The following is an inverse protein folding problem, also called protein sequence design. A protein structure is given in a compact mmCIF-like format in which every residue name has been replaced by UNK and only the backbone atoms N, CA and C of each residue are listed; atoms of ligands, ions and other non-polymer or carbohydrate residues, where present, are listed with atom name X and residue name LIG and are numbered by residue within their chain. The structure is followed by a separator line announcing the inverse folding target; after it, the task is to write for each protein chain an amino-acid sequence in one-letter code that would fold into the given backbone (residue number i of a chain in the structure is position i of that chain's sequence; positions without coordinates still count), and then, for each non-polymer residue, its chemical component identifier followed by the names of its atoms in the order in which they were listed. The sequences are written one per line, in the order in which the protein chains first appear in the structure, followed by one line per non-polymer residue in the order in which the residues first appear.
data_IF_644348697203
#
_entry.id   IF_644348697203
#
_cell.length_a   1.000
_cell.length_b   1.000
_cell.length_c   1.000
_cell.angle_alpha   90.00
_cell.angle_beta   90.00
_cell.angle_gamma   90.00
#
_symmetry.space_group_name_H-M   'P 1'
#
loop_
_entity.id
_entity.type
_entity.pdbx_description
1 polymer ?
#
# COMPACT_ATOMS: atom_id res chain seq x y z
N UNK A 1 9.80 17.73 -6.62
CA UNK A 1 8.36 17.16 -6.36
C UNK A 1 8.14 17.48 -5.02
N UNK A 2 6.96 17.95 -4.71
CA UNK A 2 6.26 18.04 -3.53
C UNK A 2 5.10 17.01 -3.26
N UNK A 3 4.67 16.96 -1.72
CA UNK A 3 3.65 15.66 -1.79
C UNK A 3 2.66 17.41 -1.37
N UNK A 4 1.36 17.20 -1.62
CA UNK A 4 0.24 17.42 -1.26
C UNK A 4 -0.88 16.53 -0.35
N UNK A 5 -1.80 17.22 0.07
CA UNK A 5 -2.84 17.03 1.04
C UNK A 5 -3.97 16.45 -0.08
N UNK A 6 -4.46 15.28 0.33
CA UNK A 6 -5.73 15.33 -0.54
C UNK A 6 -7.45 15.91 -0.13
N UNK A 7 -7.00 16.94 1.02
CA UNK A 7 -7.90 17.41 1.63
C UNK A 7 -7.99 18.75 1.37
N UNK A 8 -6.31 19.60 1.28
CA UNK A 8 -6.28 20.82 1.58
C UNK A 8 -4.56 21.01 0.83
N UNK A 9 -4.38 21.37 -0.59
CA UNK A 9 -3.26 21.49 -0.97
C UNK A 9 -1.87 22.59 -0.34
N UNK A 10 -2.71 23.28 0.72
CA UNK A 10 -1.95 24.53 1.33
C UNK A 10 -0.94 22.99 2.61
N UNK A 11 -1.62 22.01 2.67
CA UNK A 11 -0.52 20.77 3.46
C UNK A 11 0.60 20.75 2.60
N UNK A 12 1.68 20.90 2.47
CA UNK A 12 3.20 20.26 1.78
C UNK A 12 3.94 19.62 2.66
N UNK A 13 4.84 18.57 1.98
CA UNK A 13 5.74 18.10 2.74
C UNK A 13 6.69 17.49 1.32
N UNK A 14 8.14 17.37 1.97
CA UNK A 14 8.82 16.46 1.40
C UNK A 14 8.27 14.99 1.64
N UNK A 15 8.93 14.06 0.35
CA UNK A 15 8.48 12.70 0.57
C UNK A 15 9.16 11.78 1.65
N UNK A 16 10.47 12.80 2.08
CA UNK A 16 11.14 11.66 3.30
C UNK A 16 10.10 11.84 4.81
N UNK A 17 9.73 13.25 4.82
CA UNK A 17 8.40 13.78 5.45
C UNK A 17 7.47 13.01 5.49
N UNK A 18 7.00 13.18 4.65
CA UNK A 18 5.56 12.40 4.23
C UNK A 18 5.51 10.99 4.77
N UNK A 19 7.09 10.11 4.54
CA UNK A 19 6.79 8.99 5.03
C UNK A 19 7.06 8.76 6.51
N UNK A 20 7.70 9.81 6.97
CA UNK A 20 7.58 10.01 8.76
C UNK A 20 5.82 10.29 9.08
N UNK A 21 5.39 11.07 8.20
CA UNK A 21 4.48 11.93 9.72
C UNK A 21 3.10 10.36 8.59
N UNK A 22 3.35 9.80 7.62
CA UNK A 22 1.97 8.50 7.19
C UNK A 22 1.42 9.41 6.72
N UNK A 23 0.26 10.56 7.54
CA UNK A 23 -0.67 10.85 6.93
C UNK A 23 -1.23 12.81 7.68
N UNK A 24 -1.56 13.27 6.46
CA UNK A 24 -1.86 14.46 7.23
C UNK A 24 -2.37 14.86 8.44
N UNK A 25 -1.96 16.46 8.64
CA UNK A 25 -2.48 17.03 9.81
C UNK A 25 -4.28 17.09 9.95
N UNK A 26 -4.88 17.04 8.94
CA UNK A 26 -6.38 17.19 9.13
C UNK A 26 -7.12 15.68 8.45
N UNK A 27 -6.49 15.02 8.64
CA UNK A 27 -6.55 13.30 8.44
C UNK A 27 -6.54 13.07 7.27
N UNK A 28 -6.35 14.05 6.38
CA UNK A 28 -6.35 13.59 4.45
C UNK A 28 -4.57 12.52 4.33
N UNK A 29 -4.76 12.37 3.08
CA UNK A 29 -3.51 11.69 2.74
C UNK A 29 -2.66 12.38 1.97
N UNK A 30 -1.34 12.27 1.93
CA UNK A 30 0.04 12.34 1.28
C UNK A 30 -0.28 12.27 -0.28
N UNK A 31 -0.43 12.71 -1.42
CA UNK A 31 0.02 12.47 -2.70
C UNK A 31 0.81 13.61 -3.01
N UNK A 32 1.73 12.65 -4.09
CA UNK A 32 2.34 13.83 -5.38
C UNK A 32 1.71 15.51 -5.51
N UNK A 33 2.23 16.07 -5.75
CA UNK A 33 1.48 17.63 -6.79
C UNK A 33 1.17 17.23 -8.27
N UNK A 34 2.14 16.37 -8.59
CA UNK A 34 2.24 16.02 -9.83
C UNK A 34 2.77 14.29 -10.02
N UNK A 35 1.71 13.83 -10.90
CA UNK A 35 2.20 12.14 -11.42
C UNK A 35 3.51 12.42 -11.82
N UNK A 36 4.48 11.45 -11.79
CA UNK A 36 5.86 12.03 -12.51
C UNK A 36 5.66 11.14 -13.73
N UNK A 37 6.43 11.59 -14.98
CA UNK A 37 7.03 11.08 -16.33
C UNK A 37 7.96 9.73 -16.21
N UNK A 38 7.56 8.63 -16.86
CA UNK A 38 9.31 8.41 -16.48
C UNK A 38 9.96 9.03 -17.36
N UNK A 39 11.21 9.05 -17.21
CA UNK A 39 12.26 9.94 -17.60
C UNK A 39 13.32 9.23 -18.71
N UNK A 40 13.05 7.67 -18.50
CA UNK A 40 13.96 6.90 -19.87
C UNK A 40 12.75 6.21 -20.51
N UNK A 41 13.17 6.00 -21.66
CA UNK A 41 12.42 5.07 -22.28
C UNK A 41 12.03 3.56 -21.77
N UNK A 42 11.06 3.23 -22.51
CA UNK A 42 10.98 1.59 -22.10
C UNK A 42 11.59 0.80 -21.91
N UNK A 43 12.18 0.79 -23.91
CA UNK A 43 13.20 -0.05 -24.02
C UNK A 43 14.42 0.35 -22.91
N UNK A 44 14.83 1.42 -22.48
CA UNK A 44 16.02 1.30 -21.47
C UNK A 44 15.62 0.59 -20.15
N UNK A 45 14.55 0.50 -20.04
CA UNK A 45 14.04 -0.17 -18.79
C UNK A 45 14.32 -1.92 -18.84
N UNK A 46 13.71 -2.14 -19.83
CA UNK A 46 13.36 -3.55 -20.50
C UNK A 46 14.44 -5.21 -19.20
N UNK A 47 15.50 -4.45 -19.50
CA UNK A 47 16.54 -5.55 -19.21
C UNK A 47 17.49 -4.90 -17.99
N UNK A 48 16.27 -4.15 -16.76
CA UNK A 48 16.89 -4.08 -15.09
C UNK A 48 16.44 -4.89 -14.46
N UNK A 49 17.62 -5.40 -13.42
CA UNK A 49 17.09 -6.13 -12.37
C UNK A 49 16.23 -5.39 -11.20
N UNK A 50 15.13 -6.20 -10.74
CA UNK A 50 13.83 -5.49 -10.00
C UNK A 50 14.26 -3.97 -8.98
N UNK A 51 15.34 -4.02 -8.66
CA UNK A 51 16.57 -3.21 -7.79
C UNK A 51 16.34 -1.71 -8.68
N UNK A 52 17.06 -2.18 -9.60
CA UNK A 52 17.43 -1.18 -10.44
C UNK A 52 16.33 -0.57 -11.19
N UNK A 53 15.13 -0.76 -11.52
CA UNK A 53 13.84 -0.75 -11.75
C UNK A 53 13.42 0.06 -10.72
N UNK A 54 13.46 -0.22 -9.89
CA UNK A 54 13.13 0.37 -8.61
C UNK A 54 13.43 1.67 -8.18
N UNK A 55 15.29 1.39 -8.32
CA UNK A 55 15.25 2.94 -8.11
C UNK A 55 14.96 4.09 -9.48
N UNK A 56 14.96 3.78 -10.60
CA UNK A 56 14.58 4.58 -11.81
C UNK A 56 13.21 4.75 -11.30
N UNK A 57 12.41 3.97 -10.90
CA UNK A 57 10.71 4.69 -10.87
C UNK A 57 10.52 5.37 -9.42
N UNK A 58 11.32 4.78 -8.22
CA UNK A 58 11.28 5.77 -6.86
C UNK A 58 12.16 6.67 -6.92
N UNK A 59 13.35 7.17 -7.69
CA UNK A 59 14.07 8.44 -7.40
C UNK A 59 13.17 9.45 -8.00
N UNK A 60 11.97 9.59 -8.94
CA UNK A 60 11.27 10.66 -9.52
C UNK A 60 10.11 11.03 -8.74
N UNK A 61 9.55 9.98 -7.78
CA UNK A 61 8.70 10.28 -6.47
C UNK A 61 9.34 10.67 -5.47
N UNK A 62 10.62 10.41 -4.78
CA UNK A 62 11.52 10.37 -3.85
C UNK A 62 12.50 11.46 -4.06
N UNK A 63 12.42 12.75 -4.82
CA UNK A 63 13.56 13.51 -4.90
C UNK A 63 14.84 14.13 -4.34
N UNK A 64 13.79 14.21 -3.34
CA UNK A 64 14.54 14.54 -1.51
C UNK A 64 15.57 13.64 -1.53
N UNK A 65 15.52 12.19 -1.63
CA UNK A 65 17.09 11.47 -1.47
C UNK A 65 17.86 10.84 -2.64
N UNK A 66 19.56 11.12 -1.86
CA UNK A 66 20.19 10.60 -2.69
C UNK A 66 20.25 9.17 -3.36
N UNK A 67 20.82 9.10 -4.86
CA UNK A 67 20.74 7.81 -5.27
C UNK A 67 21.73 6.91 -3.83
N UNK A 68 22.17 7.28 -3.27
CA UNK A 68 22.98 6.31 -2.43
C UNK A 68 21.87 5.73 -1.24
N UNK A 69 21.45 6.82 -1.09
CA UNK A 69 20.36 6.91 0.69
C UNK A 69 19.31 5.54 -0.28
N UNK A 70 18.27 6.07 -1.59
CA UNK A 70 17.31 5.21 -2.01
C UNK A 70 18.56 3.87 -2.41
N UNK A 71 19.29 3.64 -3.17
CA UNK A 71 19.72 2.52 -3.19
C UNK A 71 20.11 1.98 -2.10
N UNK A 72 20.46 2.15 -0.96
CA UNK A 72 20.34 1.47 0.32
C UNK A 72 19.22 0.64 0.53
N UNK A 73 18.09 2.05 0.63
CA UNK A 73 16.91 1.66 1.27
C UNK A 73 16.26 0.24 0.07
N UNK A 74 16.57 0.15 -1.46
CA UNK A 74 15.75 -0.83 -2.37
C UNK A 74 16.70 -1.90 -1.77
N UNK A 75 18.09 -1.72 -1.77
CA UNK A 75 19.14 -3.10 -1.65
C UNK A 75 18.78 -3.93 -0.39
N UNK A 76 18.34 -3.32 0.87
CA UNK A 76 18.43 -4.18 1.86
C UNK A 76 17.13 -4.65 2.23
N UNK A 77 15.87 -3.81 1.44
CA UNK A 77 14.79 -4.56 1.33
C UNK A 77 14.77 -5.87 0.16
N UNK A 78 14.78 -6.16 -1.15
CA UNK A 78 14.73 -6.72 -1.88
C UNK A 78 15.94 -7.37 -1.93
N UNK A 79 16.48 -8.23 -0.92
CA UNK A 79 17.17 -9.26 -1.38
C UNK A 79 16.56 -10.60 -0.98
N UNK A 80 17.77 -11.19 -0.15
CA UNK A 80 17.66 -13.16 0.07
C UNK A 80 16.39 -13.32 1.13
N UNK A 81 15.44 -12.43 1.39
CA UNK A 81 14.04 -11.95 2.26
C UNK A 81 13.00 -12.29 1.27
N UNK A 82 13.39 -12.58 -0.22
CA UNK A 82 12.52 -13.23 -1.18
C UNK A 82 13.42 -14.50 -1.36
N UNK A 83 12.33 -15.91 -1.50
CA UNK A 83 12.40 -16.81 -1.80
C UNK A 83 13.06 -16.79 -3.68
N UNK A 84 13.08 -15.92 -4.07
CA UNK A 84 13.39 -15.66 -6.10
C UNK A 84 14.29 -14.34 -6.35
N UNK A 85 15.53 -14.65 -6.76
CA UNK A 85 16.15 -13.40 -7.34
C UNK A 85 15.71 -12.37 -8.28
N UNK A 86 14.07 -12.73 -8.72
CA UNK A 86 13.40 -11.69 -9.76
C UNK A 86 12.42 -11.06 -8.82
N UNK A 87 12.56 -11.31 -7.60
CA UNK A 87 11.47 -10.55 -6.65
C UNK A 87 9.56 -10.91 -6.40
N UNK A 88 9.42 -10.06 -8.13
CA UNK A 88 8.06 -10.53 -8.45
C UNK A 88 7.95 -11.26 -10.04
N UNK A 89 8.42 -12.40 -10.10
CA UNK A 89 8.04 -13.09 -11.07
C UNK A 89 6.87 -12.96 -11.67
N UNK A 90 6.54 -13.33 -12.50
CA UNK A 90 5.57 -13.47 -13.97
C UNK A 90 5.37 -15.09 -14.09
N UNK A 91 4.28 -15.65 -14.03
CA UNK A 91 3.82 -16.85 -14.49
C UNK A 91 3.01 -16.87 -15.23
N UNK A 92 3.16 -18.08 -17.11
CA UNK A 92 2.05 -18.15 -17.39
C UNK A 92 1.09 -19.42 -16.90
N UNK A 93 -0.17 -18.99 -16.65
CA UNK A 93 -1.36 -19.91 -16.46
C UNK A 93 -2.59 -19.87 -18.01
N UNK A 94 -2.10 -21.11 -18.75
CA UNK A 94 -3.18 -20.66 -19.50
C UNK A 94 -2.75 -19.58 -20.58
N UNK A 95 -3.93 -18.62 -20.66
CA UNK A 95 -4.04 -17.69 -21.55
C UNK A 95 -4.01 -16.61 -20.63
N UNK A 96 -3.55 -16.51 -18.96
CA UNK A 96 -3.03 -15.26 -18.10
C UNK A 96 -1.95 -15.55 -17.84
N UNK A 97 -1.40 -14.28 -17.28
CA UNK A 97 0.02 -14.11 -16.60
C UNK A 97 -0.56 -13.84 -14.98
N UNK A 98 -0.01 -14.32 -14.40
CA UNK A 98 -0.20 -14.48 -12.73
C UNK A 98 1.18 -13.91 -12.29
N UNK A 99 1.07 -12.40 -11.42
CA UNK A 99 2.22 -11.76 -11.19
C UNK A 99 2.28 -12.16 -10.00
N UNK A 100 3.59 -12.80 -9.19
CA UNK A 100 3.64 -13.63 -8.20
C UNK A 100 4.42 -12.51 -7.31
N UNK A 101 3.76 -11.91 -6.20
CA UNK A 101 3.98 -11.16 -5.24
C UNK A 101 4.25 -11.87 -3.62
N UNK A 102 3.99 -13.04 -3.55
CA UNK A 102 4.06 -13.61 -2.32
C UNK A 102 5.58 -14.31 -2.24
N UNK A 103 6.92 -13.91 -2.50
CA UNK A 103 7.85 -14.72 -2.61
C UNK A 103 8.69 -14.02 -1.39
N UNK A 104 8.42 -12.90 -0.67
CA UNK A 104 8.38 -12.48 0.26
C UNK A 104 8.47 -13.55 1.82
N UNK A 105 8.69 -13.43 2.71
CA UNK A 105 8.60 -13.89 3.93
C UNK A 105 7.61 -13.97 4.69
N UNK A 106 6.41 -13.79 4.48
CA UNK A 106 5.01 -13.52 4.90
C UNK A 106 4.02 -14.18 4.00
N UNK A 107 4.96 -14.55 2.52
CA UNK A 107 4.03 -14.91 1.56
C UNK A 107 2.74 -14.07 1.27
N UNK A 108 3.16 -12.69 1.55
CA UNK A 108 1.66 -11.70 0.68
C UNK A 108 2.21 -10.66 0.16
N UNK A 109 1.96 -10.11 -0.98
CA UNK A 109 1.93 -9.36 -1.17
C UNK A 109 2.64 -7.64 -0.83
N UNK A 110 2.34 -7.60 0.69
CA UNK A 110 2.62 -6.45 1.41
C UNK A 110 3.90 -6.43 1.83
N UNK A 111 4.60 -7.66 1.44
CA UNK A 111 6.05 -7.82 1.65
C UNK A 111 6.62 -6.73 0.66
N UNK A 112 6.11 -6.85 -0.33
CA UNK A 112 6.56 -5.64 -1.59
C UNK A 112 7.14 -4.46 -1.05
N UNK A 113 5.90 -3.65 0.14
CA UNK A 113 6.07 -2.52 0.51
C UNK A 113 6.55 -2.40 1.60
N UNK A 114 6.26 -3.81 2.74
CA UNK A 114 6.54 -3.37 3.91
C UNK A 114 8.34 -3.93 4.58
N UNK A 115 8.81 -4.41 3.62
CA UNK A 115 10.01 -4.71 3.18
C UNK A 115 11.28 -3.50 3.04
N UNK A 116 10.92 -2.63 2.34
CA UNK A 116 11.28 -1.18 2.29
C UNK A 116 11.26 -0.12 3.15
N UNK A 117 10.14 -0.24 3.75
CA UNK A 117 9.32 0.93 4.29
C UNK A 117 10.43 1.35 6.11
N UNK A 118 10.86 0.29 6.25
CA UNK A 118 11.52 0.62 7.69
C UNK A 118 12.90 1.63 7.07
N UNK A 119 13.44 0.87 6.04
CA UNK A 119 14.72 1.84 5.59
C UNK A 119 14.52 3.40 4.90
N UNK A 120 13.33 3.33 4.73
CA UNK A 120 12.77 4.56 3.88
C UNK A 120 12.58 5.19 5.56
N UNK A 121 12.09 5.31 6.26
CA UNK A 121 11.84 5.86 7.48
C UNK A 121 12.83 6.36 8.21
N UNK A 122 13.81 5.24 8.14
CA UNK A 122 15.25 5.56 9.14
C UNK A 122 16.03 6.03 8.20
N UNK A 123 16.10 5.97 6.92
CA UNK A 123 16.80 7.50 6.25
C UNK A 123 15.97 8.77 6.33
N UNK A 124 14.59 8.28 6.37
CA UNK A 124 14.28 9.71 6.19
C UNK A 124 14.89 10.26 7.59
N UNK A 125 14.42 9.68 8.75
CA UNK A 125 14.89 10.82 10.00
C UNK A 125 16.10 11.12 9.90
N UNK A 126 17.17 10.36 9.63
CA UNK A 126 17.95 10.94 9.52
C UNK A 126 18.68 12.29 8.57
N UNK A 127 17.83 12.02 7.79
CA UNK A 127 17.90 13.25 6.40
C UNK A 127 17.29 14.42 7.03
N UNK A 128 16.43 14.24 8.07
CA UNK A 128 15.39 15.39 8.72
C UNK A 128 16.24 15.92 10.08
N UNK A 129 17.37 15.10 10.33
CA UNK A 129 18.28 15.58 11.43
C UNK A 129 17.52 14.99 12.64
N UNK A 130 16.14 14.01 12.88
CA UNK A 130 15.79 13.67 13.40
C UNK A 130 16.12 12.29 14.19
N UNK A 131 16.83 12.87 15.44
CA UNK A 131 17.88 11.34 16.28
C UNK A 131 17.04 10.90 17.32
N UNK A 132 15.70 10.07 17.04
CA UNK A 132 14.82 9.68 17.74
C UNK A 132 14.34 8.45 17.24
N UNK A 133 14.31 7.13 18.17
CA UNK A 133 13.87 5.68 17.91
C UNK A 133 12.23 5.92 17.41
N UNK A 134 12.04 5.58 16.33
CA UNK A 134 11.05 5.36 15.43
C UNK A 134 10.08 4.30 16.33
N UNK A 135 8.64 4.55 17.05
CA UNK A 135 7.92 3.42 17.64
C UNK A 135 6.62 3.26 16.33
N UNK A 136 6.55 1.96 16.26
CA UNK A 136 5.77 2.01 14.79
C UNK A 136 4.44 1.34 15.53
N UNK A 137 3.12 1.98 15.32
CA UNK A 137 1.77 1.44 15.42
C UNK A 137 1.35 0.96 14.41
N UNK A 138 0.96 -0.26 14.47
CA UNK A 138 -0.11 -1.29 13.45
C UNK A 138 -1.14 -1.94 14.42
N UNK A 139 -2.85 -1.60 13.77
CA UNK A 139 -3.25 -2.33 14.11
C UNK A 139 -3.72 -3.91 13.08
N UNK A 140 -3.86 -4.51 13.21
CA UNK A 140 -4.34 -5.81 11.60
C UNK A 140 -5.56 -6.52 12.20
N UNK A 141 -6.07 -7.22 11.59
CA UNK A 141 -6.94 -8.29 11.25
C UNK A 141 -6.04 -9.73 10.88
N UNK A 142 -4.53 -9.64 10.44
CA UNK A 142 -4.10 -10.61 10.08
C UNK A 142 -2.95 -10.33 9.35
N UNK A 143 -2.42 -10.60 7.59
CA UNK A 143 -1.65 -10.67 7.26
C UNK A 143 -0.72 -9.39 7.25
N UNK A 144 -1.34 -8.17 7.19
CA UNK A 144 -0.22 -6.43 7.27
C UNK A 144 0.23 -6.62 8.77
N UNK A 145 -0.22 -7.68 10.00
CA UNK A 145 0.39 -7.10 11.29
C UNK A 145 2.11 -8.18 10.87
N UNK A 146 1.97 -9.37 10.44
CA UNK A 146 3.14 -10.62 10.12
C UNK A 146 3.82 -9.35 8.79
N UNK A 147 3.29 -8.86 8.13
CA UNK A 147 4.25 -8.36 7.39
C UNK A 147 5.02 -7.41 7.38
N UNK A 148 4.32 -6.34 8.38
CA UNK A 148 5.30 -5.12 9.20
C UNK A 148 5.92 -5.65 10.59
N UNK A 149 5.65 -6.80 11.20
CA UNK A 149 6.36 -7.38 11.92
C UNK A 149 7.61 -7.96 11.27
N UNK A 150 7.67 -8.61 10.57
CA UNK A 150 8.75 -8.98 9.28
C UNK A 150 9.56 -7.97 8.83
N UNK A 151 9.10 -7.12 8.41
CA UNK A 151 9.57 -5.57 7.51
C UNK A 151 10.45 -5.14 9.11
N UNK A 152 9.86 -4.92 10.09
CA UNK A 152 10.92 -3.93 10.96
C UNK A 152 11.80 -5.04 12.30
N UNK A 153 11.52 -5.94 12.00
CA UNK A 153 12.04 -6.97 12.74
C UNK A 153 13.82 -6.56 12.40
N UNK A 154 14.37 -6.69 13.72
CA UNK A 154 15.95 -6.42 14.04
C UNK A 154 16.31 -5.00 13.29
N UNK A 155 15.53 -4.42 12.64
CA UNK A 155 15.86 -2.82 12.40
C UNK A 155 15.93 -1.83 12.87
N UNK A 156 17.13 -1.53 13.19
CA UNK A 156 18.00 -0.48 14.14
C UNK A 156 17.48 0.81 13.87
N UNK A 157 17.07 1.63 15.07
CA UNK A 157 16.54 2.50 15.26
C UNK A 157 15.03 2.54 15.19
N UNK A 158 13.91 1.63 15.01
CA UNK A 158 12.85 1.34 15.04
C UNK A 158 12.25 0.30 16.03
N UNK A 159 11.28 0.39 16.59
CA UNK A 159 10.44 -0.83 17.37
C UNK A 159 8.92 -0.48 16.79
N UNK A 160 8.33 -1.78 16.64
CA UNK A 160 7.17 -1.91 16.01
C UNK A 160 6.50 -2.81 17.27
N UNK A 161 4.91 -2.25 17.54
CA UNK A 161 3.83 -2.94 18.21
C UNK A 161 2.74 -3.14 17.31
N UNK A 162 2.21 -4.14 17.44
CA UNK A 162 1.24 -4.78 16.82
C UNK A 162 0.18 -5.24 17.32
N UNK A 163 -1.04 -4.67 17.18
CA UNK A 163 -2.48 -4.78 17.92
C UNK A 163 -3.86 -6.04 16.85
N UNK A 164 -3.95 -6.87 17.65
CA UNK A 164 -4.65 -7.60 17.05
C UNK A 164 -5.90 -7.75 18.25
N UNK A 165 -6.93 -8.22 17.05
CA UNK A 165 -8.03 -8.58 18.01
C UNK A 165 -7.89 -10.51 18.29
N UNK A 166 -7.78 -10.81 19.51
CA UNK A 166 -7.05 -12.06 20.57
C UNK A 166 -7.77 -13.01 19.97
N UNK A 167 -9.26 -13.18 19.07
CA UNK A 167 -10.14 -13.85 18.71
C UNK A 167 -10.87 -13.76 17.65
N UNK A 168 -10.06 -12.58 16.66
CA UNK A 168 -11.01 -12.13 15.73
C UNK A 168 -9.42 -12.68 14.50
N UNK A 169 -8.50 -13.08 14.85
CA UNK A 169 -7.74 -13.73 13.61
C UNK A 169 -7.40 -15.35 13.81
N UNK A 170 -6.94 -15.56 12.34
CA UNK A 170 -6.58 -17.10 12.29
C UNK A 170 -5.92 -17.86 13.11
N UNK A 171 -5.91 -19.42 13.56
CA UNK A 171 -5.00 -19.71 14.29
C UNK A 171 -3.86 -19.78 13.79
N UNK A 172 -3.34 -19.99 12.20
CA UNK A 172 -2.78 -19.21 12.00
C UNK A 172 -1.35 -18.23 11.49
N UNK A 173 -2.47 -17.25 11.41
CA UNK A 173 -1.76 -15.65 11.21
C UNK A 173 -1.67 -15.28 12.90
N UNK A 174 -2.28 -15.83 13.94
CA UNK A 174 -2.32 -15.61 15.01
C UNK A 174 -0.48 -15.96 15.43
N UNK A 175 -0.41 -17.80 15.44
CA UNK A 175 0.66 -18.02 15.41
C UNK A 175 1.92 -17.38 15.03
N UNK A 176 1.64 -16.91 13.48
CA UNK A 176 3.00 -16.19 12.98
C UNK A 176 3.02 -14.71 13.87
N UNK A 177 2.96 -13.96 13.97
CA UNK A 177 2.31 -13.01 14.55
C UNK A 177 3.29 -13.25 16.66
N UNK A 178 2.35 -14.21 17.37
CA UNK A 178 3.21 -14.22 18.14
C UNK A 178 4.58 -14.72 18.37
N UNK A 179 4.75 -15.88 17.16
CA UNK A 179 5.73 -16.57 17.52
C UNK A 179 7.19 -15.44 16.65
N UNK A 180 6.73 -13.99 15.96
CA UNK A 180 7.86 -13.50 15.92
C UNK A 180 8.75 -13.11 16.19
N UNK A 181 10.23 -13.32 15.36
CA UNK A 181 11.55 -12.87 16.35
C UNK A 181 11.59 -11.74 16.18
N UNK A 182 12.42 -10.71 16.89
CA UNK A 182 13.22 -9.84 16.09
C UNK A 182 12.80 -9.11 17.77
N UNK A 183 14.25 -8.41 18.25
CA UNK A 183 14.34 -7.71 19.53
C UNK A 183 13.40 -6.43 19.88
N UNK A 184 13.43 -5.70 18.93
CA UNK A 184 12.29 -4.85 18.60
C UNK A 184 10.83 -4.70 18.58
N UNK A 185 10.25 -6.09 18.29
CA UNK A 185 8.96 -6.41 17.98
C UNK A 185 8.10 -6.65 19.52
N UNK A 186 7.03 -6.21 19.42
CA UNK A 186 6.10 -6.60 20.08
C UNK A 186 4.75 -6.73 19.83
N UNK A 187 4.01 -7.89 20.09
CA UNK A 187 2.74 -8.40 19.71
C UNK A 187 1.67 -8.05 21.14
N UNK A 188 0.59 -7.39 21.20
CA UNK A 188 -0.47 -6.99 22.05
C UNK A 188 -2.07 -7.94 21.17
N UNK A 189 -2.45 -8.65 21.52
CA UNK A 189 -3.70 -9.28 21.67
C UNK A 189 -4.79 -8.48 21.70
N UNK A 190 -5.40 -8.09 21.63
CA UNK A 190 -7.01 -6.99 22.61
C UNK A 190 -8.09 -7.53 22.59
N UNK A 191 -8.71 -7.95 23.75
CA UNK A 191 -10.39 -8.23 23.91
C UNK A 191 -10.98 -6.72 22.53
N UNK A 192 -11.59 -7.37 21.97
CA UNK A 192 -12.38 -6.74 20.99
C UNK A 192 -12.08 -7.07 19.71
N UNK A 193 -12.86 -5.96 18.49
CA UNK A 193 -13.00 -6.39 17.09
C UNK A 193 -11.62 -5.96 16.55
N UNK A 194 -11.49 -5.54 15.20
CA UNK A 194 -10.56 -5.06 14.50
C UNK A 194 -10.57 -3.36 15.01
N UNK A 195 -11.63 -3.06 14.84
CA UNK A 195 -12.08 -1.74 14.57
C UNK A 195 -12.03 -1.10 16.02
N UNK A 196 -11.95 -1.90 17.23
CA UNK A 196 -11.55 -1.36 18.60
C UNK A 196 -9.60 -1.27 18.29
N UNK A 197 -9.11 -2.66 18.02
CA UNK A 197 -7.83 -2.12 17.50
C UNK A 197 -7.49 -0.91 16.95
N UNK A 198 -7.91 -0.20 16.21
CA UNK A 198 -8.07 0.54 14.85
C UNK A 198 -8.17 1.76 16.00
N UNK A 199 -9.17 1.86 16.26
CA UNK A 199 -9.64 3.16 17.46
C UNK A 199 -8.81 3.46 18.63
N UNK A 200 -8.14 2.47 19.04
CA UNK A 200 -7.10 2.22 20.55
C UNK A 200 -5.81 2.54 20.03
N UNK A 201 -5.50 2.21 18.79
CA UNK A 201 -4.28 2.58 18.19
C UNK A 201 -4.39 4.28 17.88
N UNK A 202 -5.55 4.56 16.93
CA UNK A 202 -5.59 6.51 16.37
C UNK A 202 -5.32 7.08 17.97
N UNK A 203 -6.23 6.24 19.27
CA UNK A 203 -6.27 7.28 19.74
C UNK A 203 -4.59 7.10 21.16
N UNK A 204 -3.65 7.04 20.96
CA UNK A 204 -2.70 6.82 20.85
C UNK A 204 -1.90 7.77 20.38
N UNK A 205 -2.13 7.94 19.01
CA UNK A 205 -1.62 8.79 18.21
C UNK A 205 -2.35 10.23 18.10
N UNK A 206 -2.85 10.58 18.92
CA UNK A 206 -3.75 12.04 19.32
C UNK A 206 -3.56 12.20 20.59
N UNK A 207 -2.46 11.14 21.32
CA UNK A 207 -2.48 11.91 22.83
C UNK A 207 -0.93 12.50 23.15
N UNK A 208 -1.40 14.37 23.10
CA UNK A 208 -0.72 14.62 22.87
C UNK A 208 0.23 14.84 24.54
N UNK A 209 -0.24 14.14 25.72
CA UNK A 209 0.75 14.14 27.07
C UNK A 209 1.59 12.92 27.00
N UNK A 210 1.03 11.73 25.83
CA UNK A 210 2.16 10.60 25.71
C UNK A 210 3.21 10.62 24.55
N UNK A 211 2.74 11.55 23.58
CA UNK A 211 3.32 11.97 22.36
C UNK A 211 4.86 12.81 22.93
N UNK A 212 3.94 13.56 24.24
CA UNK A 212 5.22 14.63 24.95
C UNK A 212 6.53 14.08 25.35
N UNK A 213 5.77 12.85 26.42
CA UNK A 213 6.66 11.89 27.52
C UNK A 213 7.31 11.18 26.63
N UNK A 214 7.24 10.76 25.58
CA UNK A 214 8.36 9.97 24.48
C UNK A 214 9.31 10.62 23.69
N UNK A 215 8.62 11.72 23.40
CA UNK A 215 9.43 13.01 22.73
C UNK A 215 10.75 13.41 23.64
N UNK A 216 10.63 13.40 25.08
CA UNK A 216 11.53 13.48 25.98
C UNK A 216 12.23 12.15 26.13
N UNK A 217 11.67 11.12 25.89
CA UNK A 217 12.57 9.63 26.10
C UNK A 217 13.29 9.48 24.35
N UNK A 218 13.24 10.49 23.82
CA UNK A 218 14.00 10.16 22.61
C UNK A 218 12.81 9.14 21.72
N UNK A 219 11.81 9.14 21.89
CA UNK A 219 10.95 8.37 20.91
C UNK A 219 10.10 9.28 20.24
N UNK A 220 9.70 8.56 18.50
CA UNK A 220 8.55 9.17 18.36
C UNK A 220 7.65 7.99 17.38
N UNK A 221 6.57 8.07 17.51
CA UNK A 221 5.54 8.06 16.90
C UNK A 221 5.29 7.63 15.68
N UNK A 222 5.23 6.34 14.99
CA UNK A 222 4.70 6.37 13.39
C UNK A 222 4.41 5.21 13.23
N UNK A 223 3.62 5.42 11.86
CA UNK A 223 2.58 4.24 11.44
C UNK A 223 2.65 2.90 10.25
N UNK A 224 2.41 2.30 9.99
CA UNK A 224 3.27 1.46 9.02
C UNK A 224 1.52 1.22 8.25
N UNK A 225 0.97 2.08 8.38
CA UNK A 225 -0.70 1.88 7.84
C UNK A 225 -0.87 1.97 6.49
N UNK A 226 -1.02 1.23 5.23
CA UNK A 226 -1.53 1.43 4.20
C UNK A 226 -1.73 2.91 3.43
N UNK A 227 -2.17 3.61 3.94
CA UNK A 227 -2.48 5.15 3.44
C UNK A 227 -0.63 5.67 3.34
N UNK A 228 0.76 5.05 3.83
CA UNK A 228 1.58 6.06 4.01
C UNK A 228 2.27 5.95 2.57
N UNK A 229 3.10 6.88 2.50
CA UNK A 229 3.66 7.23 0.58
C UNK A 229 4.63 6.62 0.28
N UNK A 230 5.46 5.94 1.58
CA UNK A 230 6.77 4.71 1.56
C UNK A 230 5.80 3.54 1.17
N UNK A 231 4.75 3.15 1.36
CA UNK A 231 4.02 1.43 0.84
C UNK A 231 3.57 1.89 -0.38
N UNK A 232 2.86 3.32 -0.69
CA UNK A 232 2.19 3.50 -2.04
C UNK A 232 3.22 2.94 -3.26
N UNK A 233 4.26 4.14 -2.95
CA UNK A 233 5.49 4.56 -4.38
C UNK A 233 6.00 2.86 -4.30
N UNK A 234 6.24 1.95 -3.46
CA UNK A 234 6.86 1.10 -4.41
C UNK A 234 6.31 -0.02 -5.02
N UNK A 235 5.14 -0.29 -4.80
CA UNK A 235 4.12 -1.44 -5.21
C UNK A 235 4.07 -0.76 -6.63
N UNK A 236 4.18 0.49 -7.25
CA UNK A 236 4.10 1.02 -8.92
C UNK A 236 5.13 0.44 -9.71
N UNK A 237 6.90 -0.14 -8.81
CA UNK A 237 7.37 -0.79 -9.37
C UNK A 237 7.45 -2.24 -10.19
N UNK A 238 6.61 -2.85 -9.53
CA UNK A 238 6.20 -4.40 -9.91
C UNK A 238 5.31 -4.47 -10.88
N UNK A 239 4.14 -3.35 -11.29
CA UNK A 239 3.69 -2.78 -12.33
C UNK A 239 4.44 -2.66 -13.62
N UNK A 240 5.96 -2.02 -13.91
CA UNK A 240 6.80 -1.64 -14.59
C UNK A 240 7.68 -2.91 -15.03
N UNK A 241 7.72 -3.82 -14.07
CA UNK A 241 8.68 -5.06 -13.76
C UNK A 241 7.49 -6.12 -14.55
N UNK A 242 6.56 -6.64 -14.11
CA UNK A 242 5.63 -7.08 -15.31
C UNK A 242 5.56 -7.09 -16.32
N UNK A 243 5.06 -5.64 -16.81
CA UNK A 243 5.18 -5.55 -18.33
C UNK A 243 6.48 -6.01 -18.61
N UNK A 244 7.57 -5.16 -18.22
CA UNK A 244 9.27 -5.90 -18.78
C UNK A 244 9.88 -7.20 -18.81
N UNK A 245 9.00 -8.00 -17.98
CA UNK A 245 9.09 -9.36 -17.83
C UNK A 245 8.63 -9.93 -18.96
N UNK A 246 7.06 -9.34 -19.67
CA UNK A 246 6.40 -9.45 -20.73
C UNK A 246 6.83 -9.30 -22.24
N UNK A 247 7.45 -8.22 -22.37
CA UNK A 247 8.40 -7.47 -23.17
C UNK A 247 9.56 -8.69 -23.66
N UNK A 248 10.43 -8.87 -22.06
CA UNK A 248 11.37 -9.97 -22.23
C UNK A 248 11.37 -10.86 -22.92
N UNK A 249 9.57 -12.09 -22.50
CA UNK A 249 9.92 -13.07 -22.80
C UNK A 249 8.87 -13.10 -24.80
N UNK A 250 8.67 -11.43 -24.65
CA UNK A 250 8.69 -11.68 -26.56
C UNK A 250 7.14 -11.93 -26.66
N UNK A 251 6.16 -12.08 -25.79
CA UNK A 251 5.08 -11.92 -25.24
C UNK A 251 4.15 -10.66 -26.07
N UNK A 252 4.77 -9.87 -25.58
CA UNK A 252 4.38 -8.37 -26.21
C UNK A 252 5.19 -7.32 -26.67
N UNK A 253 5.30 -6.30 -27.32
CA UNK A 253 6.34 -5.61 -28.07
C UNK A 253 5.97 -4.01 -27.10
N UNK A 254 7.14 -3.78 -27.06
CA UNK A 254 6.95 -2.31 -25.88
C UNK A 254 5.98 -1.60 -27.03
N UNK A 255 5.43 -0.77 -26.35
CA UNK A 255 4.05 0.27 -26.79
C UNK A 255 3.04 -0.79 -26.59
N UNK A 256 2.50 -1.88 -26.78
CA UNK A 256 1.40 -2.55 -26.23
C UNK A 256 0.75 -2.93 -25.42
N UNK A 257 -0.46 -2.56 -25.50
CA UNK A 257 -1.35 -2.32 -24.27
C UNK A 257 -1.89 -3.75 -23.64
N UNK A 258 -1.49 -3.75 -22.15
CA UNK A 258 -1.99 -5.04 -21.59
C UNK A 258 -3.07 -4.35 -20.60
N UNK A 259 -3.69 -5.39 -20.00
CA UNK A 259 -4.44 -4.97 -18.71
C UNK A 259 -4.36 -5.89 -17.34
N UNK A 260 -4.61 -5.30 -16.13
CA UNK A 260 -4.28 -5.51 -15.02
C UNK A 260 -5.24 -5.86 -14.31
N UNK A 261 -4.92 -7.18 -14.15
CA UNK A 261 -6.67 -7.53 -12.81
C UNK A 261 -5.92 -7.27 -11.62
N UNK A 262 -6.37 -6.96 -10.54
CA UNK A 262 -6.24 -6.06 -9.34
C UNK A 262 -7.00 -7.15 -7.77
N UNK A 263 -6.70 -7.90 -7.20
CA UNK A 263 -7.67 -7.96 -6.25
C UNK A 263 -7.78 -7.09 -5.29
N UNK A 264 -8.64 -6.42 -4.87
CA UNK A 264 -8.68 -4.79 -4.37
C UNK A 264 -9.26 -4.94 -3.34
N UNK A 265 -8.94 -4.40 -2.23
CA UNK A 265 -9.76 -4.00 -0.29
C UNK A 265 -8.98 -2.78 -0.60
N UNK A 266 -8.10 -2.30 0.64
CA UNK A 266 -7.68 -0.86 0.22
C UNK A 266 -7.61 0.34 -0.38
N UNK A 267 -7.69 -0.18 -1.81
CA UNK A 267 -7.17 0.59 -2.92
C UNK A 267 -5.56 0.88 -3.92
N UNK A 268 -4.94 1.14 -2.30
CA UNK A 268 -3.44 0.92 -2.39
C UNK A 268 -2.40 0.50 -3.82
N UNK A 269 -2.99 -0.77 -4.12
CA UNK A 269 -2.60 -1.96 -5.03
C UNK A 269 -2.73 -1.31 -6.75
N UNK A 270 -3.84 -1.42 -6.68
CA UNK A 270 -4.42 -0.69 -8.18
C UNK A 270 -4.61 0.50 -8.61
N UNK A 271 -4.20 1.76 -7.48
CA UNK A 271 -3.76 2.76 -7.06
C UNK A 271 -2.35 3.16 -7.58
N UNK A 272 -1.91 2.09 -7.34
CA UNK A 272 0.37 2.18 -7.53
C UNK A 272 0.12 1.87 -9.49
N UNK A 273 -0.68 1.03 -9.46
CA UNK A 273 -0.96 0.50 -11.27
C UNK A 273 -1.28 1.79 -11.97
N UNK A 274 -2.33 2.49 -11.42
CA UNK A 274 -2.72 3.41 -12.23
C UNK A 274 -1.85 4.71 -12.32
N UNK A 275 -1.11 5.24 -10.84
CA UNK A 275 0.18 5.57 -11.40
C UNK A 275 0.94 5.30 -12.37
N UNK A 276 1.50 4.02 -12.33
CA UNK A 276 2.83 3.72 -13.34
C UNK A 276 1.95 3.91 -14.78
N UNK A 277 0.76 3.87 -15.22
CA UNK A 277 -0.09 4.35 -16.24
C UNK A 277 0.47 5.87 -16.47
N UNK A 278 -0.39 6.27 -15.76
CA UNK A 278 0.17 7.92 -15.75
C UNK A 278 1.31 8.46 -15.80
N UNK A 279 2.32 7.45 -15.49
CA UNK A 279 4.21 7.62 -15.61
C UNK A 279 4.49 7.24 -17.28
N UNK A 280 3.45 6.32 -17.95
CA UNK A 280 3.65 6.40 -19.30
C UNK A 280 3.82 4.44 -19.51
N UNK A 281 3.44 3.90 -18.71
CA UNK A 281 3.19 2.72 -18.44
C UNK A 281 2.11 2.15 -19.57
N UNK A 282 1.76 1.19 -20.85
CA UNK A 282 0.72 0.76 -21.71
C UNK A 282 -0.18 0.00 -21.24
N UNK A 283 -0.74 0.55 -20.39
CA UNK A 283 -2.38 -0.07 -19.80
C UNK A 283 -3.03 0.45 -19.90
N UNK A 284 -3.91 -0.12 -21.00
CA UNK A 284 -5.73 -0.55 -21.49
C UNK A 284 -6.43 -0.22 -20.11
N UNK A 285 -6.72 -1.11 -19.54
CA UNK A 285 -7.85 -1.19 -18.59
C UNK A 285 -7.07 -2.12 -17.09
N UNK A 286 -7.84 -1.21 -16.04
CA UNK A 286 -7.40 -1.83 -14.63
C UNK A 286 -8.93 -2.62 -14.22
N UNK A 287 -8.95 -3.40 -14.05
CA UNK A 287 -9.93 -4.36 -13.30
C UNK A 287 -9.91 -4.47 -12.12
N UNK A 288 -10.56 -3.99 -10.91
CA UNK A 288 -10.77 -3.63 -9.59
C UNK A 288 -11.66 -4.72 -9.20
N UNK A 289 -11.07 -5.93 -9.00
CA UNK A 289 -11.91 -7.27 -8.14
C UNK A 289 -11.93 -7.23 -7.03
N UNK A 290 -13.14 -7.09 -6.75
CA UNK A 290 -13.96 -7.49 -5.41
C UNK A 290 -14.44 -8.83 -5.04
N UNK A 291 -14.36 -8.81 -3.63
CA UNK A 291 -15.19 -9.86 -3.32
C UNK A 291 -16.60 -9.57 -2.83
N UNK A 292 -17.48 -10.50 -1.92
CA UNK A 292 -18.81 -9.78 -1.55
C UNK A 292 -18.66 -8.60 -1.08
N UNK A 293 -17.46 -8.33 -0.40
CA UNK A 293 -18.12 -6.92 0.06
C UNK A 293 -17.72 -5.51 -1.12
N UNK A 294 -18.84 -5.32 -1.89
CA UNK A 294 -18.71 -4.85 -3.50
C UNK A 294 -18.95 -3.17 -3.18
N UNK A 295 -18.19 -2.77 -2.37
CA UNK A 295 -18.21 -1.08 -2.20
C UNK A 295 -17.80 -0.29 -3.26
N UNK A 296 -16.74 -1.05 -3.47
CA UNK A 296 -15.48 -0.41 -4.85
C UNK A 296 -16.41 -1.00 -6.38
N UNK A 297 -17.07 -2.21 -6.30
CA UNK A 297 -17.75 -2.30 -7.62
C UNK A 297 -18.88 -1.41 -7.89
N UNK A 298 -19.55 -1.62 -6.96
CA UNK A 298 -20.77 -0.27 -7.31
C UNK A 298 -20.06 1.22 -7.52
N UNK A 299 -18.98 1.39 -6.67
CA UNK A 299 -18.38 2.57 -6.80
C UNK A 299 -18.03 3.01 -8.38
N UNK A 300 -17.57 2.43 -9.01
CA UNK A 300 -16.77 2.33 -10.11
C UNK A 300 -17.52 1.95 -11.27
N UNK A 301 -19.16 1.41 -10.82
CA UNK A 301 -20.29 1.11 -11.71
C UNK A 301 -21.17 2.83 -11.74
N UNK A 302 -21.73 3.30 -10.43
CA UNK A 302 -22.58 3.99 -10.44
C UNK A 302 -21.92 5.23 -10.44
N UNK A 303 -20.55 5.81 -9.86
CA UNK A 303 -20.34 6.42 -8.98
C UNK A 303 -20.66 6.95 -7.61
N UNK A 304 -21.23 5.95 -7.09
CA UNK A 304 -21.76 6.52 -5.35
C UNK A 304 -20.83 5.38 -4.64
N UNK A 305 -20.26 5.80 -3.99
CA UNK A 305 -20.11 4.96 -2.50
C UNK A 305 -20.47 5.03 -1.66
N UNK A 306 -20.77 4.13 -0.63
CA UNK A 306 -21.90 3.66 -0.23
C UNK A 306 -21.22 2.48 1.40
N UNK A 307 -20.70 3.04 2.33
CA UNK A 307 -20.33 2.38 3.64
C UNK A 307 -21.39 1.61 4.11
N UNK A 308 -22.79 2.25 4.58
CA UNK A 308 -23.82 1.80 4.98
C UNK A 308 -24.09 0.46 4.56
N UNK A 309 -23.85 -0.75 4.72
CA UNK A 309 -24.36 -2.07 4.00
C UNK A 309 -23.23 -3.44 5.40
N UNK A 310 -23.95 -4.50 5.02
CA UNK A 310 -23.64 -5.41 5.84
C UNK A 310 -22.17 -5.76 5.77
N UNK A 311 -21.32 -6.14 6.66
CA UNK A 311 -19.82 -6.33 6.40
C UNK A 311 -20.02 -8.20 5.94
N UNK A 312 -19.14 -8.32 5.25
CA UNK A 312 -19.06 -10.14 5.00
C UNK A 312 -17.88 -10.47 5.25
N UNK A 313 -18.24 -11.76 5.97
CA UNK A 313 -16.96 -12.26 6.13
C UNK A 313 -16.90 -13.42 5.16
N UNK A 314 -15.72 -13.49 4.70
CA UNK A 314 -15.50 -13.97 2.86
C UNK A 314 -14.46 -15.37 3.34
N UNK A 315 -13.81 -15.91 2.06
CA UNK A 315 -12.69 -16.73 1.95
C UNK A 315 -11.90 -15.65 1.43
N UNK A 316 -11.32 -14.67 1.75
CA UNK A 316 -10.55 -13.98 0.83
C UNK A 316 -10.50 -12.01 2.04
N UNK A 317 -10.52 -12.60 3.83
CA UNK A 317 -10.25 -11.70 4.79
C UNK A 317 -9.86 -10.38 3.97
N UNK A 318 -8.08 -10.65 3.87
CA UNK A 318 -7.61 -9.09 2.99
C UNK A 318 -8.29 -8.53 2.29
N UNK A 319 -9.55 -8.42 1.92
CA UNK A 319 -10.13 -7.70 0.64
C UNK A 319 -11.56 -7.29 1.56
N UNK A 320 -11.99 -7.61 2.95
CA UNK A 320 -13.25 -7.79 3.52
C UNK A 320 -13.28 -6.44 4.22
N UNK A 321 -13.91 -5.36 3.47
CA UNK A 321 -13.95 -3.88 3.63
C UNK A 321 -14.52 -2.99 3.68
N UNK A 322 -15.14 -1.97 4.07
CA UNK A 322 -16.38 -1.32 3.98
C UNK A 322 -15.96 0.09 3.50
N UNK A 323 -14.58 0.59 3.68
CA UNK A 323 -13.80 1.97 3.79
C UNK A 323 -12.89 1.40 2.81
N UNK A 324 -12.48 1.83 1.63
CA UNK A 324 -11.36 1.79 0.96
C UNK A 324 -10.14 2.90 1.12
N UNK A 325 -9.02 2.77 1.79
CA UNK A 325 -8.40 3.86 2.09
C UNK A 325 -8.08 4.80 0.70
N UNK A 326 -7.10 4.06 0.29
CA UNK A 326 -6.75 4.69 -0.60
C UNK A 326 -7.06 5.09 -2.16
N UNK A 327 -9.07 4.89 -1.90
CA UNK A 327 -9.74 5.65 -2.89
C UNK A 327 -10.00 6.76 -2.67
N UNK A 328 -9.55 7.80 -1.63
CA UNK A 328 -9.36 9.33 -1.34
C UNK A 328 -8.23 10.11 -2.28
N UNK A 329 -7.50 8.79 -2.81
CA UNK A 329 -6.08 9.39 -3.55
C UNK A 329 -6.86 9.67 -4.92
N UNK A 330 -7.62 8.67 -4.99
CA UNK A 330 -7.87 8.96 -7.11
C UNK A 330 -9.40 9.84 -6.96
N UNK A 331 -9.79 10.00 -5.77
CA UNK A 331 -10.82 10.98 -6.02
C UNK A 331 -10.37 12.26 -6.50
N UNK A 332 -9.46 12.56 -5.07
CA UNK A 332 -8.47 14.02 -5.15
C UNK A 332 -7.55 14.07 -6.25
N UNK A 333 -7.75 12.79 -7.02
CA UNK A 333 -6.53 13.08 -8.82
C UNK A 333 -7.77 13.63 -9.33
N UNK A 334 -8.89 12.93 -9.80
CA UNK A 334 -10.25 13.36 -10.23
C UNK A 334 -10.87 14.03 -10.50
N UNK A 335 -10.90 15.19 -9.47
CA UNK A 335 -11.58 15.84 -8.69
C UNK A 335 -10.66 17.18 -8.17
N UNK A 336 -10.56 17.77 -6.85
CA UNK A 336 -9.73 18.70 -6.75
C UNK A 336 -9.47 18.51 -4.96
N UNK A 337 -9.17 18.97 -4.11
CA UNK A 337 -8.90 19.05 -2.95
C UNK A 337 -10.17 19.20 -2.11
N UNK A 338 -10.07 20.23 -2.37
CA UNK A 338 -11.65 20.68 -1.45
C UNK A 338 -13.01 19.79 -1.74
N UNK A 339 -13.01 19.41 -3.41
CA UNK A 339 -13.83 18.50 -3.09
C UNK A 339 -13.92 17.19 -2.84
N UNK A 340 -12.88 16.72 -2.75
CA UNK A 340 -12.62 15.43 -1.52
C UNK A 340 -12.66 15.44 -0.59
N UNK A 341 -12.52 16.81 0.42
CA UNK A 341 -12.94 17.23 1.45
C UNK A 341 -14.37 17.17 1.69
N UNK A 342 -14.97 17.34 0.76
CA UNK A 342 -16.50 17.58 0.82
C UNK A 342 -16.98 16.09 1.18
N UNK A 343 -16.41 15.46 -0.23
CA UNK A 343 -16.84 14.00 -0.32
C UNK A 343 -16.43 13.57 0.98
N UNK A 344 -15.16 13.01 1.54
CA UNK A 344 -14.88 12.56 2.82
C UNK A 344 -15.71 13.11 4.04
N UNK A 345 -16.38 14.34 4.57
CA UNK A 345 -17.26 14.81 5.33
C UNK A 345 -18.90 14.21 4.98
N UNK A 346 -18.68 13.90 3.76
CA UNK A 346 -20.47 13.39 3.46
C UNK A 346 -20.12 12.04 3.77
N UNK A 347 -19.34 10.83 3.67
CA UNK A 347 -18.91 9.31 3.71
C UNK A 347 -18.82 9.85 5.25
N UNK A 348 -18.57 10.74 6.37
CA UNK A 348 -18.16 10.87 7.79
C UNK A 348 -19.19 10.79 8.71
N UNK A 349 -20.81 11.58 7.75
CA UNK A 349 -21.42 12.22 8.21
C UNK A 349 -22.66 11.24 7.82
N UNK A 350 -23.27 11.20 6.37
CA UNK A 350 -23.89 10.15 6.16
C UNK A 350 -23.53 9.12 5.51
N UNK A 351 -22.39 8.59 5.64
CA UNK A 351 -21.89 6.93 5.00
C UNK A 351 -21.93 7.03 3.85
N UNK A 352 -22.03 7.60 2.95
CA UNK A 352 -22.03 7.89 1.24
C UNK A 352 -21.27 9.36 1.12
N UNK A 353 -21.22 8.42 -0.83
CA UNK A 353 -21.61 10.30 -1.74
C UNK A 353 -21.40 9.53 -2.96
N UNK A 354 -21.81 10.71 -3.49
CA UNK A 354 -21.96 10.27 -5.41
C UNK A 354 -20.88 11.27 -5.54
N UNK A 355 -20.15 11.03 -6.81
CA UNK A 355 -19.56 11.91 -8.02
C UNK A 355 -19.20 11.22 -8.82
N UNK A 356 -19.29 11.96 -10.05
CA UNK A 356 -19.32 11.83 -11.60
C UNK A 356 -18.12 11.48 -11.74
N UNK A 357 -17.89 10.03 -11.91
CA UNK A 357 -16.69 9.68 -12.51
C UNK A 357 -16.59 9.68 -14.11
N UNK A 358 -15.40 10.73 -14.84
CA UNK A 358 -14.73 9.96 -16.06
C UNK A 358 -14.38 9.43 -16.41
N UNK A 359 -13.38 8.58 -15.30
CA UNK A 359 -12.33 7.45 -15.54
C UNK A 359 -12.97 5.87 -16.30
N UNK A 360 -12.75 5.97 -17.22
CA UNK A 360 -12.85 4.79 -18.06
C UNK A 360 -12.17 3.51 -17.94
N UNK A 361 -10.97 4.33 -17.25
CA UNK A 361 -9.66 3.20 -16.87
C UNK A 361 -9.88 2.46 -16.14
N UNK A 362 -10.72 2.84 -15.23
CA UNK A 362 -10.56 1.22 -14.34
C UNK A 362 -11.92 1.02 -14.21
N UNK A 363 -12.66 -0.56 -14.22
CA UNK A 363 -13.62 -0.98 -13.76
C UNK A 363 -13.30 -1.81 -13.02
N UNK A 364 -14.76 -1.64 -12.23
CA UNK A 364 -14.99 -2.47 -11.22
C UNK A 364 -15.78 -4.00 -11.66
N UNK A 365 -15.00 -4.94 -10.80
CA UNK A 365 -16.02 -6.53 -11.11
C UNK A 365 -15.60 -7.19 -9.73
N UNK A 366 -16.92 -8.36 -9.44
CA UNK A 366 -16.43 -9.02 -8.15
C UNK A 366 -16.62 -10.29 -8.50
N UNK A 367 -16.41 -11.15 -7.69
CA UNK A 367 -16.70 -12.76 -7.68
C UNK A 367 -17.23 -12.72 -6.04
N UNK A 368 -18.21 -14.06 -6.13
CA UNK A 368 -18.69 -14.52 -5.06
C UNK A 368 -17.87 -15.63 -4.62
N UNK A 369 -17.82 -16.36 -3.07
CA UNK A 369 -16.95 -17.62 -3.03
C UNK A 369 -17.35 -18.39 -3.26
N UNK A 370 -18.37 -18.84 -4.10
CA UNK A 370 -18.33 -19.95 -4.66
C UNK A 370 -18.11 -19.34 -6.39
N UNK A 371 -17.82 -18.48 -7.00
CA UNK A 371 -17.08 -18.17 -8.06
C UNK A 371 -15.55 -18.67 -7.88
N UNK A 372 -15.02 -17.64 -7.06
CA UNK A 372 -13.41 -17.95 -6.08
C UNK A 372 -13.42 -19.68 -6.10
N UNK A 373 -13.81 -19.93 -5.46
CA UNK A 373 -13.77 -21.68 -5.62
C UNK A 373 -14.10 -22.37 -6.82
N UNK A 374 -14.37 -21.97 -7.16
CA UNK A 374 -14.88 -22.21 -9.33
C UNK A 374 -13.83 -22.14 -10.05
N UNK A 375 -13.29 -21.21 -9.61
CA UNK A 375 -12.16 -20.43 -10.49
C UNK A 375 -10.76 -21.36 -9.70
N UNK A 376 -10.57 -21.41 -8.48
CA UNK A 376 -9.15 -22.26 -7.99
C UNK A 376 -9.35 -23.52 -8.40
N UNK A 377 -11.02 -24.08 -8.23
CA UNK A 377 -10.48 -25.66 -8.95
C UNK A 377 -10.67 -26.15 -10.55
N UNK A 378 -10.52 -25.03 -10.96
CA UNK A 378 -10.18 -24.56 -12.74
C UNK A 378 -8.74 -24.47 -13.13
N UNK A 379 -8.06 -23.86 -12.40
CA UNK A 379 -6.84 -23.38 -11.98
C UNK A 379 -5.96 -25.11 -11.92
N UNK A 380 -6.45 -25.75 -10.79
CA UNK A 380 -5.61 -27.23 -10.70
C UNK A 380 -6.56 -28.40 -10.68
#
# INVERSE_FOLDING_TARGET
MKYVGTRNSSITSDASKGILKGICEDGGLFMPDEIPVMDKSLDDLVNLSYQDLAYEVMKLYMNDFTEEELRYCINSAYDSKFDTDLIAPLVKEDDVYILELFHGKTLAFKDMALSILPYLMKTSAKKNNIDKEIVILTATSGDTGKAALEGFADVDGTRIMVFFPEDGVSPVQKLQMVTQEGENTCVVGIKGNFDDAQSAVKSIFTDKELIKELDEKGFMFSSANSINIGRLVPQVVYYFYAYMQLVRSGEIKVGEKINFTVPTGNFGNILAGYYAKCMGLPVNKFICASNDNKVLYDFFKTGTYDKNREFMVTVSPSMDILISSNLERLLCKLTSPEKTKELMASLSNEGKYTVDITNDEIVGEFATKDKTFNAIKSMY
#
